data_IF_948192911606
#
_entry.id   IF_948192911606
#
_cell.length_a   1.000
_cell.length_b   1.000
_cell.length_c   1.000
_cell.angle_alpha   90.00
_cell.angle_beta   90.00
_cell.angle_gamma   90.00
#
_symmetry.space_group_name_H-M   'P 1'
#
loop_
_entity.id
_entity.type
_entity.pdbx_description
1 polymer ?
#
# COMPACT_ATOMS: atom_id res chain seq x y z
N UNK A 1 12.19 7.13 1.33
CA UNK A 1 11.77 7.01 3.15
C UNK A 1 10.91 8.17 3.18
N UNK A 2 9.68 7.91 3.07
CA UNK A 2 8.41 9.00 3.66
C UNK A 2 8.33 8.05 5.20
N UNK A 3 8.64 9.24 6.06
CA UNK A 3 8.65 9.08 7.68
C UNK A 3 7.53 10.23 7.91
N UNK A 4 5.93 9.56 8.40
CA UNK A 4 4.90 10.09 8.42
C UNK A 4 5.03 11.24 9.64
N UNK A 5 4.67 12.16 9.99
CA UNK A 5 5.25 12.52 11.72
C UNK A 5 4.61 11.84 12.96
N UNK A 6 4.37 10.38 12.26
CA UNK A 6 3.59 9.75 13.80
C UNK A 6 5.31 9.40 14.47
N UNK A 7 6.44 9.71 13.30
CA UNK A 7 7.64 9.29 14.19
C UNK A 7 8.46 10.80 14.13
N UNK A 8 7.92 11.82 13.94
CA UNK A 8 8.58 12.93 14.68
C UNK A 8 8.16 13.01 16.12
N UNK A 9 6.90 12.29 16.77
CA UNK A 9 6.63 12.42 18.21
C UNK A 9 7.13 10.94 18.57
N UNK A 10 7.52 10.96 19.77
CA UNK A 10 7.87 9.89 20.55
C UNK A 10 6.59 9.38 21.11
N UNK A 11 5.68 9.19 21.01
CA UNK A 11 4.50 9.07 21.06
C UNK A 11 2.93 9.37 20.51
N UNK A 12 2.20 8.55 20.58
CA UNK A 12 0.97 8.79 19.22
C UNK A 12 0.30 10.00 19.87
N UNK A 13 0.45 10.35 21.42
CA UNK A 13 -0.17 11.37 21.92
C UNK A 13 -0.01 12.87 21.60
N UNK A 14 -0.83 13.15 20.86
CA UNK A 14 -0.71 14.78 20.15
C UNK A 14 -0.61 15.01 18.92
N UNK A 15 -0.53 13.82 18.43
CA UNK A 15 -1.06 13.73 16.55
C UNK A 15 -2.05 14.38 16.40
N UNK A 16 -3.28 13.91 17.21
CA UNK A 16 -4.78 14.62 16.85
C UNK A 16 -4.68 15.74 17.13
N UNK A 17 -3.90 16.44 17.70
CA UNK A 17 -4.22 18.06 18.51
C UNK A 17 -3.42 18.96 18.01
N UNK A 18 -4.20 19.57 16.87
CA UNK A 18 -3.56 20.61 16.01
C UNK A 18 -2.92 21.90 16.52
N UNK A 19 -2.70 21.78 18.12
CA UNK A 19 -1.78 23.23 18.57
C UNK A 19 -0.45 22.59 18.87
N UNK A 20 -0.12 20.98 18.60
CA UNK A 20 0.95 20.72 18.93
C UNK A 20 1.54 20.36 17.01
N UNK A 21 0.42 19.77 16.46
CA UNK A 21 0.84 19.63 15.16
C UNK A 21 0.57 20.67 14.06
N UNK A 22 0.91 20.47 13.23
CA UNK A 22 0.88 21.51 11.95
C UNK A 22 -0.70 20.58 11.10
N UNK A 23 -1.95 21.43 10.93
CA UNK A 23 -2.84 20.48 10.01
C UNK A 23 -2.39 20.92 8.34
N UNK A 24 -2.49 19.56 7.83
CA UNK A 24 -1.99 19.81 5.94
C UNK A 24 -3.34 19.71 5.48
N UNK A 25 -3.61 20.40 4.41
CA UNK A 25 -4.46 20.59 3.18
C UNK A 25 -5.57 21.38 3.83
N UNK A 26 -5.47 22.93 4.42
CA UNK A 26 -6.14 24.01 4.16
C UNK A 26 -6.76 24.27 3.15
N UNK A 27 -7.80 24.56 2.62
CA UNK A 27 -8.10 25.65 1.70
C UNK A 27 -9.03 26.66 2.26
N UNK A 28 -8.81 27.71 1.84
CA UNK A 28 -9.43 28.88 2.32
C UNK A 28 -10.89 29.41 1.43
N UNK A 29 -10.56 28.91 -0.17
CA UNK A 29 -11.27 29.32 -1.07
C UNK A 29 -12.93 28.21 -0.91
N UNK A 30 -12.29 27.30 -0.74
CA UNK A 30 -13.57 26.10 0.06
C UNK A 30 -13.91 25.92 1.83
N UNK A 31 -13.24 26.87 2.38
CA UNK A 31 -13.11 26.33 3.42
C UNK A 31 -13.27 25.31 4.53
N UNK A 32 -12.26 25.10 3.47
CA UNK A 32 -11.57 22.97 4.08
C UNK A 32 -10.48 23.30 5.64
N UNK A 33 -11.00 22.28 6.10
CA UNK A 33 -10.36 22.75 7.56
C UNK A 33 -9.22 21.83 7.10
N UNK A 34 -7.64 22.07 7.05
CA UNK A 34 -6.72 21.18 7.26
C UNK A 34 -7.01 20.01 8.22
N UNK A 35 -6.46 18.86 7.87
CA UNK A 35 -6.47 17.87 9.17
C UNK A 35 -4.66 17.63 9.41
N UNK A 36 -4.94 16.56 10.75
CA UNK A 36 -3.29 16.20 11.37
C UNK A 36 -2.85 15.19 10.91
N UNK A 37 -1.92 15.08 10.57
CA UNK A 37 -1.29 13.07 10.44
C UNK A 37 -1.93 11.88 11.20
N UNK A 38 -2.40 12.07 12.47
CA UNK A 38 -3.24 11.07 13.00
C UNK A 38 -3.76 9.41 12.07
N UNK A 39 -3.10 8.35 12.84
CA UNK A 39 -3.22 7.06 12.07
C UNK A 39 -5.08 7.12 11.59
N UNK A 40 -5.61 7.56 12.16
CA UNK A 40 -7.01 7.69 11.59
C UNK A 40 -7.16 8.36 10.23
N UNK A 41 -6.94 9.39 10.14
CA UNK A 41 -6.96 10.81 9.12
C UNK A 41 -5.97 9.83 8.00
N UNK A 42 -4.79 9.15 8.11
CA UNK A 42 -4.22 8.74 7.36
C UNK A 42 -4.83 6.98 6.56
N UNK A 43 -6.23 6.30 7.38
CA UNK A 43 -6.61 5.39 7.05
C UNK A 43 -7.76 5.69 6.38
N UNK A 44 -8.34 7.51 6.61
CA UNK A 44 -9.29 7.39 6.11
C UNK A 44 -8.57 7.44 4.70
N UNK A 45 -7.88 8.56 4.46
CA UNK A 45 -7.47 8.95 2.99
C UNK A 45 -6.93 7.58 2.02
N UNK A 46 -6.02 6.43 2.78
CA UNK A 46 -5.86 5.31 1.67
C UNK A 46 -7.42 4.07 1.50
N UNK A 47 -7.91 4.35 2.49
CA UNK A 47 -9.23 3.31 2.00
C UNK A 47 -10.32 4.18 1.23
N UNK A 48 -9.89 5.51 0.88
CA UNK A 48 -10.67 6.23 -0.03
C UNK A 48 -9.84 6.29 -1.24
N UNK A 49 -8.60 4.73 -1.70
CA UNK A 49 -7.74 5.08 -2.93
C UNK A 49 -8.32 3.87 -3.71
N UNK A 50 -8.73 3.84 -4.30
CA UNK A 50 -9.36 2.75 -5.33
C UNK A 50 -7.95 1.51 -5.79
N UNK A 51 -8.40 0.59 -5.80
CA UNK A 51 -7.69 -0.54 -6.64
C UNK A 51 -7.24 0.14 -7.88
N UNK A 52 -5.86 -0.05 -8.79
CA UNK A 52 -5.72 0.95 -9.46
C UNK A 52 -6.56 0.54 -10.90
N UNK A 53 -6.90 1.32 -11.59
CA UNK A 53 -7.26 0.50 -13.46
C UNK A 53 -6.39 0.17 -14.01
N UNK A 54 -5.91 -1.02 -15.03
CA UNK A 54 -4.97 -1.24 -15.55
C UNK A 54 -4.15 0.02 -16.44
N UNK A 55 -4.71 1.21 -16.22
CA UNK A 55 -4.01 2.41 -16.57
C UNK A 55 -3.05 3.18 -15.82
N UNK A 56 -3.21 2.81 -14.98
CA UNK A 56 -3.21 3.77 -13.47
C UNK A 56 -1.55 3.10 -13.03
N UNK A 57 -0.78 3.76 -12.74
CA UNK A 57 0.82 3.47 -11.92
C UNK A 57 -0.23 3.66 -10.11
N UNK A 58 0.53 2.86 -9.08
CA UNK A 58 0.37 2.93 -8.01
C UNK A 58 1.09 4.49 -7.67
N UNK A 59 1.47 5.18 -8.21
CA UNK A 59 2.01 6.70 -8.16
C UNK A 59 1.02 7.76 -7.39
N UNK A 60 1.26 8.56 -6.61
CA UNK A 60 0.22 9.71 -6.40
C UNK A 60 0.53 10.78 -7.19
N UNK A 61 -0.56 11.54 -8.22
CA UNK A 61 -0.24 12.47 -8.69
C UNK A 61 -1.34 13.87 -8.87
N UNK A 62 -1.34 14.62 -9.60
CA UNK A 62 -2.33 15.68 -9.59
C UNK A 62 -3.36 14.91 -10.64
N UNK A 63 -4.85 15.37 -9.91
CA UNK A 63 -6.10 14.65 -10.42
C UNK A 63 -5.65 15.30 -12.04
N UNK A 64 -6.20 14.62 -12.97
CA UNK A 64 -6.64 14.70 -14.50
C UNK A 64 -4.79 14.56 -15.23
N UNK A 65 -4.11 14.16 -14.46
CA UNK A 65 -2.79 13.57 -14.86
C UNK A 65 -2.78 11.95 -15.38
N UNK A 66 -2.34 11.69 -16.61
CA UNK A 66 -2.90 10.70 -17.33
C UNK A 66 -1.31 9.84 -16.37
N UNK A 67 -2.16 8.10 -15.96
CA UNK A 67 -1.24 7.28 -15.48
C UNK A 67 -0.95 7.34 -13.75
N UNK A 68 -1.41 8.03 -13.65
CA UNK A 68 -0.98 8.99 -11.73
C UNK A 68 -2.65 8.26 -10.58
N UNK A 69 -2.58 8.16 -9.59
CA UNK A 69 -3.39 7.78 -8.38
C UNK A 69 -3.55 9.51 -8.03
N UNK A 70 -4.94 10.19 -8.31
CA UNK A 70 -4.98 11.29 -7.94
C UNK A 70 -5.19 11.01 -6.13
N UNK A 71 -4.60 11.96 -5.79
CA UNK A 71 -4.80 12.32 -4.33
C UNK A 71 -6.10 12.41 -3.77
N UNK A 72 -6.47 11.59 -2.42
CA UNK A 72 -7.81 11.29 -1.79
C UNK A 72 -8.17 12.79 -1.33
N UNK A 73 -9.40 13.19 -1.64
CA UNK A 73 -10.10 14.96 -1.38
C UNK A 73 -10.01 14.46 0.25
N UNK A 74 -10.27 13.64 0.81
CA UNK A 74 -10.49 13.43 2.11
C UNK A 74 -9.44 12.65 3.24
N UNK A 75 -9.17 12.68 4.47
CA UNK A 75 -8.35 12.68 5.33
C UNK A 75 -6.55 13.42 5.09
N UNK A 76 -5.98 12.46 5.45
CA UNK A 76 -4.58 13.23 5.54
C UNK A 76 -3.99 13.23 4.08
N UNK A 77 -3.53 14.32 3.35
CA UNK A 77 -2.99 14.62 2.00
C UNK A 77 -1.50 14.29 1.92
N UNK A 78 -1.09 14.14 3.03
CA UNK A 78 0.57 13.98 2.42
C UNK A 78 0.48 12.41 2.59
N UNK A 79 0.49 11.30 1.47
CA UNK A 79 0.48 9.61 1.86
C UNK A 79 1.14 9.16 0.22
N UNK A 80 1.38 7.85 0.78
CA UNK A 80 2.42 7.14 -0.61
C UNK A 80 2.33 5.64 -0.15
N UNK A 81 2.35 4.90 -1.08
CA UNK A 81 2.95 3.76 -0.96
C UNK A 81 3.84 3.27 -0.94
N UNK A 82 4.91 2.53 0.08
CA UNK A 82 5.90 1.65 -0.10
C UNK A 82 5.57 0.47 -0.92
N UNK A 83 6.89 -0.13 -2.02
CA UNK A 83 6.65 -1.29 -2.76
C UNK A 83 7.12 -2.24 -2.40
N UNK A 84 6.96 -3.41 -2.90
CA UNK A 84 7.72 -4.74 -2.84
C UNK A 84 7.93 -5.04 -4.92
N UNK A 85 9.64 -5.34 -4.67
CA UNK A 85 9.33 -5.43 -6.36
C UNK A 85 10.23 -7.38 -6.59
N UNK A 86 9.16 -8.33 -6.27
CA UNK A 86 9.63 -9.93 -6.80
C UNK A 86 9.61 -10.01 -7.80
N UNK A 87 10.14 -11.01 -8.60
CA UNK A 87 10.21 -11.96 -9.81
C UNK A 87 8.89 -12.83 -9.53
N UNK A 88 8.82 -12.97 -10.89
CA UNK A 88 7.50 -14.04 -10.95
C UNK A 88 7.91 -15.18 -11.26
N UNK A 89 9.16 -15.64 -11.48
CA UNK A 89 9.69 -16.53 -12.03
C UNK A 89 11.30 -17.24 -11.36
N UNK A 90 11.30 -17.96 -10.59
CA UNK A 90 12.43 -18.05 -10.05
C UNK A 90 12.77 -20.10 -10.11
N UNK A 91 13.94 -19.96 -10.59
CA UNK A 91 14.80 -21.19 -11.18
C UNK A 91 14.58 -22.37 -10.11
N UNK A 92 14.47 -22.10 -8.18
CA UNK A 92 14.52 -22.94 -7.75
C UNK A 92 13.20 -23.10 -6.97
N UNK A 93 12.59 -24.28 -6.77
CA UNK A 93 11.03 -24.49 -5.90
C UNK A 93 11.07 -23.98 -5.27
N UNK A 94 12.00 -24.48 -4.58
CA UNK A 94 12.13 -23.73 -2.62
C UNK A 94 11.91 -22.01 -2.89
N UNK A 95 12.76 -21.16 -3.35
CA UNK A 95 12.66 -19.88 -3.12
C UNK A 95 11.46 -20.01 -4.08
N UNK A 96 11.05 -20.19 -5.00
CA UNK A 96 9.27 -20.16 -5.18
C UNK A 96 8.20 -20.61 -4.52
N UNK A 97 8.29 -21.19 -3.63
CA UNK A 97 7.33 -21.55 -2.35
C UNK A 97 7.70 -20.76 -1.48
N UNK A 98 8.58 -20.61 -1.02
CA UNK A 98 8.77 -18.99 -0.13
C UNK A 98 8.44 -17.54 -0.40
N UNK A 99 8.57 -17.38 -1.53
CA UNK A 99 7.98 -16.25 -2.03
C UNK A 99 5.92 -16.20 -1.89
N UNK A 100 6.54 -17.41 -2.68
CA UNK A 100 4.10 -17.60 -2.29
C UNK A 100 4.09 -17.38 -1.05
N UNK A 101 4.85 -17.90 -0.33
CA UNK A 101 4.09 -18.57 1.60
C UNK A 101 4.10 -16.86 2.12
N UNK A 102 5.27 -15.70 1.74
CA UNK A 102 5.48 -14.43 2.31
C UNK A 102 4.36 -13.81 1.53
N UNK A 103 3.63 -13.46 0.45
CA UNK A 103 2.59 -13.23 -0.19
C UNK A 103 1.51 -13.76 0.47
N UNK A 104 0.79 -14.68 0.57
CA UNK A 104 0.30 -15.59 1.23
C UNK A 104 0.02 -14.79 2.91
N UNK A 105 0.89 -14.75 3.27
CA UNK A 105 1.03 -14.41 4.72
C UNK A 105 0.58 -13.03 4.65
N UNK A 106 1.37 -12.07 3.75
CA UNK A 106 1.43 -10.26 3.87
C UNK A 106 0.40 -9.57 2.81
N UNK A 107 -0.37 -10.48 2.06
CA UNK A 107 -1.23 -10.46 1.53
C UNK A 107 -2.97 -11.01 2.26
N UNK A 108 -2.68 -11.74 3.03
CA UNK A 108 -3.84 -12.32 3.23
C UNK A 108 -4.98 -11.89 4.11
N UNK A 109 -6.18 -12.03 4.26
CA UNK A 109 -7.52 -11.99 4.49
C UNK A 109 -7.16 -12.40 6.06
N UNK A 110 -6.21 -13.38 6.56
CA UNK A 110 -6.28 -13.46 7.89
C UNK A 110 -5.07 -14.21 8.25
N UNK A 111 -4.23 -14.13 9.40
CA UNK A 111 -3.15 -14.04 9.37
C UNK A 111 -1.95 -13.42 8.93
N UNK A 112 -2.08 -12.35 8.76
CA UNK A 112 -1.52 -11.83 8.06
C UNK A 112 -0.66 -10.66 9.03
N UNK A 113 0.13 -9.63 8.26
CA UNK A 113 1.17 -9.01 9.12
C UNK A 113 0.12 -7.73 9.47
N UNK A 114 -1.00 -7.50 9.81
CA UNK A 114 -1.28 -5.83 9.53
C UNK A 114 -0.97 -5.14 10.73
N UNK A 115 -1.20 -6.27 11.62
CA UNK A 115 -0.75 -5.83 13.33
C UNK A 115 0.89 -5.19 13.67
N UNK A 116 1.55 -6.02 12.80
CA UNK A 116 2.71 -5.92 12.98
C UNK A 116 3.15 -3.87 11.66
N UNK A 117 2.58 -3.96 10.70
CA UNK A 117 2.21 -3.10 10.04
C UNK A 117 1.72 -1.73 10.94
N UNK A 118 0.41 -1.74 11.72
CA UNK A 118 0.55 -1.13 12.56
C UNK A 118 1.05 -0.78 13.82
N UNK A 119 1.79 -1.60 14.15
CA UNK A 119 2.69 -1.11 15.68
C UNK A 119 4.08 -0.48 14.73
N UNK A 120 4.30 -0.63 13.15
CA UNK A 120 5.36 0.42 12.84
C UNK A 120 4.86 1.70 12.07
N UNK A 121 3.87 1.81 12.92
CA UNK A 121 2.65 3.23 12.34
C UNK A 121 2.95 3.31 10.88
N UNK A 122 2.84 2.11 10.23
CA UNK A 122 1.76 2.47 8.74
C UNK A 122 0.73 1.72 8.56
N UNK A 123 0.07 2.03 7.36
CA UNK A 123 -1.41 1.41 7.69
C UNK A 123 -1.90 0.39 6.18
N UNK A 124 -1.96 -0.85 6.77
CA UNK A 124 -2.27 -1.93 5.99
C UNK A 124 -3.09 -1.66 4.91
N UNK A 125 -2.73 -2.79 4.16
CA UNK A 125 -3.66 -2.61 2.77
C UNK A 125 -4.72 -2.50 2.80
N UNK A 126 -6.24 -2.26 2.14
CA UNK A 126 -7.25 -2.16 2.56
C UNK A 126 -7.67 -3.55 1.79
N UNK A 127 -8.86 -4.32 2.12
CA UNK A 127 -9.42 -5.81 1.68
C UNK A 127 -9.35 -6.18 0.31
N UNK A 128 -9.77 -4.93 -0.18
CA UNK A 128 -9.90 -5.55 -1.98
C UNK A 128 -9.12 -5.47 -2.48
N UNK A 129 -7.79 -4.07 -2.48
CA UNK A 129 -6.26 -4.12 -2.69
C UNK A 129 -5.56 -5.96 -2.55
N UNK A 130 -5.78 -6.49 -1.16
CA UNK A 130 -5.15 -7.67 -1.08
C UNK A 130 -5.27 -8.51 -1.54
N UNK A 131 -7.07 -8.68 -1.64
CA UNK A 131 -7.49 -9.47 -2.72
C UNK A 131 -7.08 -9.78 -4.07
N UNK A 132 -7.03 -8.29 -4.68
CA UNK A 132 -6.73 -8.25 -6.09
C UNK A 132 -5.01 -8.82 -6.01
N UNK A 133 -4.15 -8.73 -5.29
CA UNK A 133 -2.67 -8.57 -5.41
C UNK A 133 -2.58 -10.21 -5.13
N UNK A 134 -3.52 -11.09 -4.32
CA UNK A 134 -3.19 -12.42 -3.94
C UNK A 134 -4.15 -13.16 -5.55
N UNK A 135 -5.32 -12.35 -5.99
CA UNK A 135 -5.81 -13.21 -7.75
C UNK A 135 -4.84 -12.98 -9.03
N UNK A 136 -3.81 -12.02 -8.59
CA UNK A 136 -3.15 -11.79 -9.83
C UNK A 136 -1.93 -12.60 -9.54
N UNK A 137 -1.07 -12.41 -8.26
CA UNK A 137 0.26 -12.73 -7.80
C UNK A 137 0.39 -14.44 -7.69
N UNK A 138 -1.00 -14.62 -6.90
CA UNK A 138 -0.77 -16.55 -6.18
C UNK A 138 -1.84 -16.94 -7.01
N UNK A 139 -2.92 -16.79 -7.10
CA UNK A 139 -3.40 -17.42 -7.93
C UNK A 139 -2.91 -18.49 -9.42
N UNK A 140 -2.96 -19.70 -8.89
CA UNK A 140 -2.01 -20.60 -9.83
C UNK A 140 -2.56 -20.72 -11.88
N UNK A 141 -3.64 -20.27 -11.52
CA UNK A 141 -4.72 -20.15 -12.82
C UNK A 141 -4.14 -18.88 -13.71
N UNK A 142 -3.30 -17.86 -12.50
CA UNK A 142 -3.05 -16.35 -13.44
C UNK A 142 -2.16 -16.55 -14.29
N UNK A 143 -1.50 -15.90 -15.45
CA UNK A 143 -0.81 -16.03 -16.13
C UNK A 143 0.35 -15.04 -15.31
N UNK A 144 -0.07 -14.43 -14.18
CA UNK A 144 0.78 -13.10 -13.85
C UNK A 144 1.41 -14.25 -12.04
N UNK A 145 0.93 -14.94 -12.04
CA UNK A 145 1.55 -15.78 -10.47
C UNK A 145 2.29 -16.39 -10.78
N UNK A 146 3.22 -15.94 -9.10
CA UNK A 146 4.43 -16.29 -8.84
C UNK A 146 4.45 -17.76 -9.29
N UNK A 147 5.42 -18.25 -10.09
CA UNK A 147 5.81 -19.60 -10.27
C UNK A 147 4.51 -20.39 -11.37
N UNK A 148 4.10 -19.95 -11.68
CA UNK A 148 2.68 -20.33 -13.00
C UNK A 148 4.01 -21.10 -13.52
N UNK A 149 3.14 -22.39 -13.95
CA UNK A 149 3.89 -23.44 -14.65
C UNK A 149 4.14 -23.70 -15.75
N UNK A 150 3.02 -22.55 -16.94
CA UNK A 150 3.35 -22.34 -18.38
C UNK A 150 4.01 -20.98 -18.47
N UNK A 151 4.32 -19.90 -17.75
CA UNK A 151 4.80 -19.08 -17.83
C UNK A 151 6.41 -19.11 -17.23
N UNK A 152 6.38 -19.51 -16.37
CA UNK A 152 8.25 -19.83 -15.47
C UNK A 152 8.62 -21.30 -16.53
N UNK A 153 8.12 -21.55 -17.25
CA UNK A 153 8.82 -22.89 -17.82
C UNK A 153 10.41 -22.99 -18.18
N UNK A 154 11.01 -23.68 -17.52
CA UNK A 154 12.29 -23.50 -17.57
C UNK A 154 13.23 -22.33 -17.62
N UNK A 155 13.07 -21.05 -17.06
CA UNK A 155 13.19 -19.83 -17.01
C UNK A 155 12.96 -19.16 -15.67
N UNK A 156 13.95 -18.70 -14.66
CA UNK A 156 13.55 -17.82 -13.67
C UNK A 156 15.03 -16.99 -13.02
N UNK A 157 14.93 -16.38 -12.26
CA UNK A 157 16.05 -15.72 -11.25
C UNK A 157 17.03 -17.00 -11.27
N UNK A 158 18.55 -16.39 -11.47
CA UNK A 158 19.50 -17.87 -10.82
C UNK A 158 19.50 -18.42 -9.39
N UNK A 159 19.97 -19.24 -9.10
CA UNK A 159 20.08 -19.54 -8.00
C UNK A 159 21.01 -18.62 -6.89
#
# INVERSE_FOLDING_TARGET
TYMSPDFAAPTLAGLDDATKVARVGKDVATNTAGVSPAAANVSAAINAVPVPASTEKPEFGKANTAGVQPYPTSGYPILGFTNLIFSQCYADATQTSQVRDFFAKHYGASNNNDAAITANAFVPLPTAWKATVRASFLTASNALSIGNTNVCNGIGRPL
#
